data_IF_161457362319
#
_entry.id   IF_161457362319
#
_cell.length_a   1.000
_cell.length_b   1.000
_cell.length_c   1.000
_cell.angle_alpha   90.00
_cell.angle_beta   90.00
_cell.angle_gamma   90.00
#
_symmetry.space_group_name_H-M   'P 1'
#
loop_
_entity.id
_entity.type
_entity.pdbx_description
1 polymer ?
#
# COMPACT_ATOMS: atom_id res chain seq x y z
N UNK A 1 -58.58 4.73 -8.32
CA UNK A 1 -58.54 5.54 -9.62
C UNK A 1 -57.39 5.63 -9.93
N UNK A 2 -57.25 4.44 -11.31
CA UNK A 2 -56.69 4.96 -12.30
C UNK A 2 -55.74 5.41 -12.66
N UNK A 3 -54.28 5.62 -13.39
CA UNK A 3 -53.25 5.60 -13.95
C UNK A 3 -52.91 6.79 -14.20
N UNK A 4 -51.61 7.84 -14.29
CA UNK A 4 -50.63 7.58 -15.39
C UNK A 4 -49.35 7.56 -15.30
N UNK A 5 -48.52 6.71 -15.79
CA UNK A 5 -46.76 7.01 -16.09
C UNK A 5 -47.05 7.83 -17.31
N UNK A 6 -46.36 8.75 -16.83
CA UNK A 6 -45.17 9.63 -18.46
C UNK A 6 -43.56 8.74 -18.13
N UNK A 7 -43.01 8.77 -18.97
CA UNK A 7 -41.49 8.43 -19.64
C UNK A 7 -41.26 9.58 -20.07
N UNK A 8 -40.19 10.11 -20.27
CA UNK A 8 -39.61 10.67 -21.24
C UNK A 8 -37.90 10.24 -21.09
N UNK A 9 -37.27 9.82 -22.11
CA UNK A 9 -36.07 9.39 -22.61
C UNK A 9 -35.48 10.98 -23.31
N UNK A 10 -34.34 11.24 -23.20
CA UNK A 10 -34.27 12.07 -24.63
C UNK A 10 -32.09 11.36 -24.95
N UNK A 11 -32.69 10.70 -25.83
CA UNK A 11 -31.13 10.23 -26.45
C UNK A 11 -30.36 11.38 -27.05
N UNK A 12 -29.61 12.43 -27.04
CA UNK A 12 -28.37 13.02 -27.75
C UNK A 12 -27.41 12.10 -28.31
N UNK A 13 -27.47 11.52 -29.40
CA UNK A 13 -26.10 11.54 -29.92
C UNK A 13 -25.20 12.28 -30.55
N UNK A 14 -24.30 12.82 -30.23
CA UNK A 14 -23.17 13.41 -30.90
C UNK A 14 -22.32 12.67 -31.42
N UNK A 15 -21.91 12.72 -32.78
CA UNK A 15 -20.98 12.12 -33.90
C UNK A 15 -20.12 13.38 -33.56
N UNK A 16 -18.65 12.74 -32.93
CA UNK A 16 -17.13 13.56 -33.51
C UNK A 16 -16.89 12.96 -34.93
N UNK A 17 -16.56 13.31 -35.86
CA UNK A 17 -15.39 12.72 -36.86
C UNK A 17 -14.07 12.51 -36.74
N UNK A 18 -13.29 11.58 -37.32
CA UNK A 18 -11.72 11.48 -37.17
C UNK A 18 -10.98 12.28 -37.92
N UNK A 19 -10.17 13.29 -37.37
CA UNK A 19 -9.44 13.92 -38.21
C UNK A 19 -7.72 13.79 -38.15
N UNK A 20 -6.98 12.90 -38.92
CA UNK A 20 -5.85 12.06 -38.72
C UNK A 20 -4.62 13.35 -39.54
N UNK A 21 -3.57 12.78 -38.46
CA UNK A 21 -2.15 13.87 -39.51
C UNK A 21 -1.37 12.20 -39.08
N UNK A 22 -0.42 12.06 -40.30
CA UNK A 22 0.85 11.36 -40.10
C UNK A 22 1.60 12.00 -40.18
N UNK A 23 3.03 11.66 -39.39
CA UNK A 23 3.80 12.56 -39.64
C UNK A 23 5.32 11.43 -39.50
N UNK A 24 5.74 11.47 -40.82
CA UNK A 24 6.91 10.27 -40.65
C UNK A 24 8.03 10.84 -41.31
N UNK A 25 8.83 10.58 -41.19
CA UNK A 25 10.70 10.19 -41.47
C UNK A 25 11.64 10.36 -40.49
N UNK A 26 12.27 9.36 -40.12
CA UNK A 26 13.88 9.69 -39.63
C UNK A 26 14.98 10.01 -40.29
N UNK A 27 16.08 9.80 -40.70
CA UNK A 27 17.30 9.09 -39.37
C UNK A 27 18.17 9.13 -38.81
N UNK A 28 19.09 8.23 -37.88
CA UNK A 28 20.37 8.48 -37.78
C UNK A 28 20.92 9.92 -36.44
N UNK A 29 21.00 9.20 -35.43
CA UNK A 29 23.15 9.74 -34.84
C UNK A 29 23.37 8.88 -33.56
N UNK A 30 24.49 8.35 -34.89
CA UNK A 30 25.05 7.27 -34.13
C UNK A 30 25.57 7.46 -32.30
N UNK A 31 25.77 6.34 -31.56
CA UNK A 31 26.81 5.57 -30.63
C UNK A 31 27.54 6.45 -30.23
N UNK A 32 28.45 6.97 -28.97
CA UNK A 32 29.44 6.76 -28.70
C UNK A 32 29.74 5.65 -27.15
N UNK A 33 29.88 4.58 -27.62
CA UNK A 33 30.44 3.58 -26.57
C UNK A 33 31.23 3.57 -25.60
N UNK A 34 31.20 3.65 -24.49
CA UNK A 34 32.22 3.99 -23.15
C UNK A 34 31.68 2.56 -22.17
N UNK A 35 32.92 1.52 -22.95
CA UNK A 35 33.47 0.50 -22.09
C UNK A 35 34.03 1.10 -20.77
N UNK A 36 33.32 0.61 -19.57
CA UNK A 36 34.02 0.88 -18.33
C UNK A 36 34.18 -0.62 -17.97
N UNK A 37 35.69 -0.67 -17.78
CA UNK A 37 36.14 -2.52 -17.35
C UNK A 37 35.91 -2.57 -16.08
N UNK A 38 35.15 -3.30 -15.22
CA UNK A 38 35.18 -3.94 -14.17
C UNK A 38 36.18 -4.91 -13.56
N UNK A 39 37.74 -4.06 -12.69
CA UNK A 39 38.82 -4.93 -12.17
C UNK A 39 38.74 -3.97 -10.62
N UNK A 40 39.50 -4.99 -9.45
CA UNK A 40 38.75 -6.38 -9.07
C UNK A 40 39.36 -5.50 -7.34
N UNK A 41 38.41 -6.14 -6.09
CA UNK A 41 39.12 -6.53 -5.31
C UNK A 41 40.29 -6.05 -4.38
N UNK A 42 39.81 -5.32 -3.12
CA UNK A 42 40.70 -5.90 -1.74
C UNK A 42 39.73 -5.16 -0.84
N UNK A 43 39.45 -6.69 0.74
CA UNK A 43 39.09 -5.91 0.95
C UNK A 43 39.57 -5.05 2.39
N UNK A 44 39.70 -4.20 3.27
CA UNK A 44 40.77 -3.64 3.99
C UNK A 44 40.16 -4.12 5.60
N UNK A 45 40.60 -5.41 6.29
CA UNK A 45 40.24 -5.54 7.38
C UNK A 45 41.66 -4.73 8.44
N UNK A 46 41.35 -3.88 9.56
CA UNK A 46 42.08 -3.29 10.18
C UNK A 46 42.18 -4.49 11.39
N UNK A 47 43.61 -4.82 12.03
CA UNK A 47 43.77 -5.90 12.69
C UNK A 47 43.57 -5.37 14.47
N UNK A 48 42.66 -5.83 14.86
CA UNK A 48 42.19 -5.76 16.51
C UNK A 48 43.63 -6.62 17.27
N UNK A 49 44.13 -6.14 17.92
CA UNK A 49 45.48 -6.97 18.66
C UNK A 49 45.01 -7.94 20.01
N UNK A 50 45.41 -9.02 19.66
CA UNK A 50 44.97 -9.70 21.02
C UNK A 50 46.27 -10.03 21.90
N UNK A 51 45.79 -10.22 22.87
CA UNK A 51 46.54 -11.20 23.83
C UNK A 51 45.80 -11.77 25.40
N UNK A 52 45.86 -12.16 26.59
CA UNK A 52 45.37 -13.59 26.60
C UNK A 52 44.58 -13.85 28.05
N UNK A 53 44.05 -15.19 28.05
CA UNK A 53 43.68 -15.77 29.31
C UNK A 53 42.73 -15.22 30.76
N UNK A 54 42.14 -15.99 30.78
CA UNK A 54 41.97 -16.64 32.47
C UNK A 54 40.36 -17.59 32.61
N UNK A 55 40.77 -19.16 32.75
CA UNK A 55 39.93 -20.00 33.09
C UNK A 55 39.59 -19.06 34.46
N UNK A 56 37.97 -19.03 34.66
CA UNK A 56 37.14 -18.86 35.98
C UNK A 56 36.04 -19.51 36.17
N UNK A 57 35.84 -20.80 36.43
CA UNK A 57 34.77 -21.88 36.61
C UNK A 57 34.03 -21.02 37.84
N UNK A 58 32.91 -20.93 37.63
CA UNK A 58 32.41 -20.28 38.60
C UNK A 58 30.79 -20.92 38.32
N UNK A 59 30.02 -21.48 39.17
CA UNK A 59 28.78 -22.30 38.70
C UNK A 59 27.79 -21.20 39.89
N UNK A 60 27.78 -19.88 38.97
CA UNK A 60 26.46 -19.16 39.81
C UNK A 60 24.97 -19.71 39.17
N UNK A 61 24.15 -20.36 40.44
CA UNK A 61 23.18 -20.59 40.16
C UNK A 61 21.89 -19.19 39.79
N UNK A 62 21.68 -19.73 38.62
CA UNK A 62 20.82 -18.62 37.81
C UNK A 62 19.50 -18.80 38.63
N UNK A 63 19.09 -17.87 39.88
CA UNK A 63 17.62 -17.58 39.82
C UNK A 63 16.71 -17.39 38.69
N UNK A 64 15.48 -17.57 38.16
CA UNK A 64 14.64 -17.17 37.01
C UNK A 64 14.51 -15.51 37.15
N UNK A 65 14.90 -15.59 35.61
CA UNK A 65 14.79 -13.98 35.33
C UNK A 65 13.18 -13.96 34.80
N UNK A 66 12.07 -13.74 35.39
CA UNK A 66 11.09 -13.69 35.02
C UNK A 66 11.25 -12.86 33.34
N UNK A 67 10.78 -13.85 32.44
CA UNK A 67 10.53 -13.28 30.79
C UNK A 67 9.63 -12.04 31.72
N UNK A 68 10.19 -10.60 31.54
CA UNK A 68 9.30 -9.53 31.35
C UNK A 68 8.68 -9.88 29.91
N UNK A 69 7.61 -11.05 29.68
CA UNK A 69 6.62 -10.33 28.84
C UNK A 69 6.54 -9.40 28.23
N UNK A 70 7.14 -8.84 27.22
CA UNK A 70 6.45 -7.86 26.64
C UNK A 70 5.46 -8.16 25.73
N UNK A 71 4.64 -8.90 25.78
CA UNK A 71 3.35 -8.49 25.62
C UNK A 71 2.89 -7.16 25.42
N UNK A 72 3.39 -7.22 23.75
CA UNK A 72 2.40 -5.93 23.09
C UNK A 72 1.12 -5.69 23.38
N UNK A 73 1.20 -4.89 24.51
CA UNK A 73 -0.03 -4.48 24.91
C UNK A 73 -0.03 -3.27 23.80
N UNK A 74 -1.47 -3.95 23.01
CA UNK A 74 -1.98 -2.62 22.18
C UNK A 74 -2.79 -2.36 23.04
N UNK A 75 -2.23 -0.93 23.20
CA UNK A 75 -2.63 0.32 23.41
C UNK A 75 -3.70 0.18 23.16
N UNK A 76 -4.54 0.52 24.14
CA UNK A 76 -6.28 -0.03 23.82
C UNK A 76 -6.69 1.41 23.67
N UNK A 77 -6.55 1.22 21.84
CA UNK A 77 -7.32 2.63 21.47
C UNK A 77 -8.82 3.07 21.79
N UNK A 78 -8.49 4.15 22.55
CA UNK A 78 -9.62 4.86 23.05
C UNK A 78 -11.26 5.13 22.08
N UNK A 79 -10.74 4.76 21.38
CA UNK A 79 -12.11 4.57 20.12
C UNK A 79 -12.39 3.62 19.22
N UNK A 80 -13.21 2.82 19.80
CA UNK A 80 -12.74 1.48 18.91
C UNK A 80 -13.93 1.72 17.61
N UNK A 81 -14.54 3.04 16.91
CA UNK A 81 -15.14 3.53 16.18
C UNK A 81 -13.49 3.95 15.12
N UNK A 82 -12.52 4.16 16.05
CA UNK A 82 -11.49 4.89 14.97
C UNK A 82 -10.78 3.39 14.08
N UNK A 83 -10.73 2.30 15.02
CA UNK A 83 -10.13 1.17 14.43
C UNK A 83 -10.59 1.13 13.54
N UNK A 84 -12.14 0.85 13.65
CA UNK A 84 -13.28 0.23 12.46
C UNK A 84 -12.72 1.04 10.84
N UNK A 85 -12.53 2.31 11.37
CA UNK A 85 -12.47 3.08 10.08
C UNK A 85 -11.32 2.98 9.56
N UNK A 86 -9.87 2.73 10.70
CA UNK A 86 -8.90 2.55 9.90
C UNK A 86 -8.15 1.51 9.30
N UNK A 87 -9.35 0.30 9.76
CA UNK A 87 -9.36 -1.01 9.35
C UNK A 87 -9.80 -1.09 7.59
N UNK A 88 -11.24 -0.25 7.86
CA UNK A 88 -11.93 -0.51 6.43
C UNK A 88 -10.71 0.39 5.53
N UNK A 89 -10.48 1.78 6.11
CA UNK A 89 -9.63 2.66 5.04
C UNK A 89 -8.37 1.50 4.31
N UNK A 90 -7.90 0.82 5.50
CA UNK A 90 -6.15 0.17 5.11
C UNK A 90 -6.92 -0.70 3.92
N UNK A 91 -7.93 -1.72 4.16
CA UNK A 91 -8.70 -2.35 3.41
C UNK A 91 -8.65 -2.14 1.60
N UNK A 92 -9.39 -0.91 2.03
CA UNK A 92 -10.00 -0.23 0.85
C UNK A 92 -8.98 0.08 -0.07
N UNK A 93 -7.73 0.92 0.39
CA UNK A 93 -6.52 0.90 -0.03
C UNK A 93 -5.69 -0.10 -1.03
N UNK A 94 -5.78 -1.60 -0.40
CA UNK A 94 -5.48 -2.46 -1.22
C UNK A 94 -6.43 -3.41 -1.65
N UNK A 95 -7.57 -2.63 -1.93
CA UNK A 95 -8.56 -3.15 -3.00
C UNK A 95 -8.65 -2.86 -4.35
N UNK A 96 -8.10 -3.36 -5.59
CA UNK A 96 -8.09 -2.81 -6.85
C UNK A 96 -8.89 -3.84 -7.76
N UNK A 97 -9.47 -3.84 -8.83
CA UNK A 97 -10.16 -4.20 -9.95
C UNK A 97 -9.07 -3.62 -10.88
N UNK A 98 -8.74 -4.47 -11.59
CA UNK A 98 -8.04 -4.52 -12.60
C UNK A 98 -8.91 -3.79 -14.04
N UNK A 99 -10.33 -4.71 -13.70
CA UNK A 99 -11.12 -4.61 -14.99
C UNK A 99 -11.38 -2.60 -15.27
N UNK A 100 -11.55 -1.88 -14.03
CA UNK A 100 -11.91 -0.84 -13.58
C UNK A 100 -10.93 0.23 -13.28
N UNK A 101 -9.60 -0.26 -12.50
CA UNK A 101 -8.16 0.48 -12.16
C UNK A 101 -7.44 0.52 -13.22
N UNK A 102 -7.15 1.75 -13.42
CA UNK A 102 -5.93 2.04 -14.37
C UNK A 102 -4.65 1.98 -13.39
N UNK A 103 -4.40 2.21 -12.28
CA UNK A 103 -3.68 2.48 -11.11
C UNK A 103 -4.10 2.35 -10.03
N UNK A 104 -3.11 1.67 -9.36
CA UNK A 104 -2.94 1.28 -7.88
C UNK A 104 -3.63 2.50 -6.93
N UNK A 105 -3.52 3.92 -7.64
CA UNK A 105 -3.94 4.81 -6.61
C UNK A 105 -5.81 5.06 -6.58
N UNK A 106 -6.04 4.71 -7.96
CA UNK A 106 -7.75 4.29 -8.52
C UNK A 106 -8.35 3.63 -7.18
N UNK A 107 -7.69 2.69 -6.18
CA UNK A 107 -8.61 2.25 -4.94
C UNK A 107 -8.80 3.70 -3.51
N UNK A 108 -7.45 4.05 -3.77
CA UNK A 108 -7.58 5.17 -2.67
C UNK A 108 -8.26 6.75 -3.43
N UNK A 109 -8.41 6.89 -4.40
CA UNK A 109 -9.77 7.95 -4.73
C UNK A 109 -11.26 6.94 -4.75
N UNK A 110 -11.47 5.96 -4.53
CA UNK A 110 -12.47 4.98 -4.26
C UNK A 110 -13.12 5.68 -2.56
N UNK A 111 -11.71 5.57 -1.81
CA UNK A 111 -11.58 5.51 -0.44
C UNK A 111 -11.90 6.95 0.28
N UNK A 112 -11.83 7.70 -1.18
CA UNK A 112 -12.61 9.65 -0.62
C UNK A 112 -13.86 9.38 0.30
N UNK A 113 -14.36 8.71 0.69
CA UNK A 113 -15.74 9.21 1.37
C UNK A 113 -15.29 8.81 2.65
N UNK A 114 -14.17 7.89 3.09
CA UNK A 114 -13.41 7.70 4.37
C UNK A 114 -12.81 8.84 4.93
N UNK A 115 -11.80 9.69 3.74
CA UNK A 115 -11.13 10.74 3.99
C UNK A 115 -11.87 12.23 4.50
N UNK A 116 -10.68 12.91 5.09
CA UNK A 116 -11.37 14.36 5.15
C UNK A 116 -11.33 14.74 3.95
N UNK A 117 -12.17 15.94 3.99
CA UNK A 117 -12.19 16.74 2.37
C UNK A 117 -11.02 17.25 2.02
N UNK A 118 -10.03 17.36 3.00
CA UNK A 118 -8.61 18.09 2.44
C UNK A 118 -7.86 16.82 1.86
N UNK A 119 -7.72 15.83 2.34
CA UNK A 119 -7.02 14.47 2.23
C UNK A 119 -7.51 14.00 0.46
N UNK A 120 -8.85 13.83 0.35
CA UNK A 120 -10.17 13.19 -0.66
C UNK A 120 -9.60 14.24 -1.71
N UNK A 121 -9.29 15.71 -1.17
CA UNK A 121 -9.10 16.87 -2.42
C UNK A 121 -7.58 16.70 -3.18
N UNK A 122 -6.91 16.02 -2.45
CA UNK A 122 -5.59 16.14 -2.87
C UNK A 122 -5.08 14.90 -3.44
N UNK A 123 -5.92 13.51 -3.15
CA UNK A 123 -5.83 12.25 -3.36
C UNK A 123 -6.53 12.16 -5.00
N UNK A 124 -5.55 11.93 -5.93
CA UNK A 124 -5.56 12.07 -7.50
C UNK A 124 -4.80 10.81 -8.07
N UNK A 125 -5.47 10.10 -9.43
CA UNK A 125 -4.76 9.25 -9.38
C UNK A 125 -3.57 9.41 -10.74
N UNK A 126 -2.57 9.36 -10.78
CA UNK A 126 -0.79 9.54 -11.67
C UNK A 126 -1.74 9.12 -12.74
N UNK A 127 -0.87 10.02 -13.78
CA UNK A 127 -0.98 9.49 -15.32
C UNK A 127 -0.64 8.27 -15.78
N UNK A 128 0.41 8.07 -14.86
CA UNK A 128 0.90 6.65 -15.11
C UNK A 128 1.42 5.44 -14.12
N UNK A 129 0.68 4.54 -14.50
CA UNK A 129 1.11 3.14 -13.39
C UNK A 129 2.35 2.69 -13.27
N UNK A 130 2.87 2.56 -11.36
CA UNK A 130 3.67 2.19 -11.29
C UNK A 130 3.73 0.58 -11.32
N UNK A 131 2.80 0.14 -11.48
CA UNK A 131 2.76 -1.41 -11.51
C UNK A 131 1.83 -1.70 -12.77
N UNK A 132 2.27 -1.54 -14.08
CA UNK A 132 1.58 -1.31 -15.34
C UNK A 132 2.28 -2.77 -15.59
N UNK A 133 3.52 -3.39 -15.31
CA UNK A 133 3.90 -4.44 -15.60
C UNK A 133 2.54 -5.77 -15.20
N UNK A 134 2.65 -5.57 -13.84
CA UNK A 134 1.45 -6.48 -13.09
C UNK A 134 0.30 -6.34 -14.23
N UNK A 135 0.22 -5.03 -13.98
CA UNK A 135 -1.77 -4.63 -14.42
C UNK A 135 -1.69 -5.51 -15.59
N UNK A 136 -0.82 -5.38 -16.68
CA UNK A 136 -0.76 -6.06 -18.32
C UNK A 136 -1.32 -7.16 -18.18
N UNK A 137 -0.37 -8.17 -16.75
CA UNK A 137 -0.91 -9.57 -16.51
C UNK A 137 -2.13 -9.63 -16.07
N UNK A 138 -2.50 -9.19 -15.35
CA UNK A 138 -3.66 -9.21 -14.45
C UNK A 138 -5.30 -8.87 -15.04
N UNK A 139 -5.19 -7.77 -15.69
CA UNK A 139 -6.11 -7.07 -16.60
C UNK A 139 -6.85 -7.90 -17.87
N UNK A 140 -6.47 -8.85 -18.35
CA UNK A 140 -6.85 -10.33 -19.76
C UNK A 140 -7.35 -11.11 -18.31
N UNK A 141 -7.46 -11.13 -17.11
CA UNK A 141 -7.61 -12.24 -16.29
C UNK A 141 -9.18 -12.22 -15.60
N UNK A 142 -8.94 -10.69 -15.95
CA UNK A 142 -10.26 -9.61 -14.86
C UNK A 142 -9.88 -10.03 -13.35
N UNK A 143 -8.88 -9.69 -13.12
CA UNK A 143 -8.51 -10.30 -11.44
C UNK A 143 -8.82 -8.98 -10.90
N UNK A 144 -8.89 -9.47 -9.55
CA UNK A 144 -9.36 -8.13 -8.48
C UNK A 144 -8.32 -8.37 -7.35
N UNK A 145 -7.77 -8.03 -6.68
CA UNK A 145 -7.19 -7.89 -5.41
C UNK A 145 -7.88 -8.33 -4.03
N UNK A 146 -7.62 -9.44 -3.32
CA UNK A 146 -8.59 -9.69 -2.08
C UNK A 146 -7.59 -9.60 -1.14
N UNK A 147 -7.63 -8.41 -0.52
CA UNK A 147 -6.94 -8.17 0.84
C UNK A 147 -6.76 -8.84 1.74
N UNK A 148 -6.17 -8.87 2.61
CA UNK A 148 -6.20 -9.40 4.19
C UNK A 148 -5.41 -8.31 5.73
N UNK A 149 -5.64 -8.19 6.29
CA UNK A 149 -5.11 -7.54 7.80
C UNK A 149 -4.44 -8.75 8.04
N UNK A 150 -2.68 -8.71 8.50
CA UNK A 150 -1.93 -10.05 9.12
C UNK A 150 -1.70 -8.91 10.23
N UNK A 151 -2.08 -7.95 10.63
CA UNK A 151 -1.73 -7.50 11.94
C UNK A 151 -1.32 -6.11 12.15
N UNK A 152 -0.79 -5.70 13.40
CA UNK A 152 -0.22 -4.69 13.36
C UNK A 152 1.31 -4.37 13.05
N UNK A 153 1.84 -3.03 12.89
CA UNK A 153 2.86 -2.79 12.34
C UNK A 153 3.45 -1.98 13.84
N UNK A 154 4.78 -2.67 14.48
CA UNK A 154 5.03 -1.71 15.21
C UNK A 154 5.74 -0.46 14.81
N UNK A 155 5.74 0.83 14.98
CA UNK A 155 6.40 1.80 14.74
C UNK A 155 7.20 2.15 16.69
N UNK A 156 8.15 2.28 16.20
CA UNK A 156 9.40 2.66 17.06
C UNK A 156 8.89 3.56 18.50
N UNK A 157 8.24 5.12 17.49
CA UNK A 157 7.86 6.38 18.61
C UNK A 157 6.46 6.81 17.72
N UNK A 158 5.52 5.51 17.98
CA UNK A 158 4.20 6.21 17.13
C UNK A 158 3.96 7.77 18.45
N UNK A 159 2.81 8.33 17.59
CA UNK A 159 2.15 9.46 18.54
C UNK A 159 1.28 9.08 19.16
N UNK A 160 1.15 9.55 20.51
CA UNK A 160 0.19 9.24 21.28
C UNK A 160 -1.03 9.55 20.63
N UNK A 161 -2.22 8.70 20.68
CA UNK A 161 -3.39 8.72 20.45
C UNK A 161 -4.24 10.02 21.18
N UNK A 162 -5.29 10.56 21.06
CA UNK A 162 -5.72 11.51 21.53
C UNK A 162 -7.23 11.32 21.85
N UNK A 163 -8.17 12.26 22.10
CA UNK A 163 -9.39 12.07 22.33
C UNK A 163 -10.34 12.29 20.42
N UNK A 164 -9.27 12.85 19.70
CA UNK A 164 -9.46 13.77 18.62
C UNK A 164 -8.35 13.50 17.69
N UNK A 165 -7.53 12.65 17.35
CA UNK A 165 -6.52 11.78 16.66
C UNK A 165 -6.01 10.56 16.98
N UNK A 166 -6.09 10.12 16.54
CA UNK A 166 -5.50 8.56 16.04
C UNK A 166 -4.30 7.97 15.31
N UNK A 167 -3.53 7.31 15.22
CA UNK A 167 -2.89 6.66 14.72
C UNK A 167 -2.56 5.21 14.17
N UNK A 168 -3.04 4.58 13.40
CA UNK A 168 -3.21 2.96 13.24
C UNK A 168 -2.28 2.65 12.12
N UNK A 169 -1.39 1.86 11.87
CA UNK A 169 -0.91 1.26 11.04
C UNK A 169 -1.08 -0.51 10.72
N UNK A 170 -0.90 -0.96 9.84
CA UNK A 170 -1.46 -2.71 9.64
C UNK A 170 -0.02 -2.99 8.49
N UNK A 171 -0.45 -4.35 8.05
CA UNK A 171 0.58 -5.08 7.34
C UNK A 171 -0.48 -5.93 6.31
N UNK A 172 -0.53 -5.02 5.46
CA UNK A 172 -1.33 -5.67 4.39
C UNK A 172 -1.12 -7.02 3.82
N UNK A 173 -1.56 -7.82 3.12
CA UNK A 173 -1.35 -8.85 1.88
C UNK A 173 -2.70 -9.24 1.43
N UNK A 174 -2.50 -9.57 -0.19
CA UNK A 174 -3.61 -9.49 -0.68
C UNK A 174 -3.36 -10.90 -1.36
N UNK A 175 -4.43 -11.75 -1.91
CA UNK A 175 -3.89 -12.35 -3.37
C UNK A 175 -4.88 -11.49 -4.31
N UNK A 176 -4.93 -12.35 -5.73
CA UNK A 176 -4.99 -11.55 -7.09
C UNK A 176 -6.04 -12.98 -7.46
N UNK A 177 -7.07 -12.45 -7.21
CA UNK A 177 -8.09 -13.24 -7.92
C UNK A 177 -8.87 -13.24 -8.72
N UNK A 178 -8.90 -13.88 -10.43
CA UNK A 178 -9.60 -13.58 -11.39
C UNK A 178 -10.96 -13.86 -11.22
N UNK A 179 -11.78 -13.43 -12.62
CA UNK A 179 -13.33 -13.40 -12.65
C UNK A 179 -14.06 -15.08 -12.56
N UNK A 180 -12.92 -15.44 -12.72
CA UNK A 180 -13.88 -17.22 -12.05
C UNK A 180 -13.47 -17.64 -10.91
N UNK A 181 -12.97 -16.58 -10.16
CA UNK A 181 -13.08 -16.64 -8.60
C UNK A 181 -11.58 -17.73 -8.15
N UNK A 182 -10.87 -18.09 -8.92
CA UNK A 182 -9.34 -18.54 -8.74
C UNK A 182 -8.52 -17.72 -8.30
N UNK A 183 -7.09 -18.17 -7.87
CA UNK A 183 -6.00 -17.54 -7.53
C UNK A 183 -5.45 -17.23 -8.76
N UNK A 184 -5.03 -15.67 -9.15
CA UNK A 184 -4.09 -15.30 -10.22
C UNK A 184 -2.89 -16.17 -10.63
N UNK A 185 -2.07 -17.01 -11.86
CA UNK A 185 -1.36 -17.14 -12.00
C UNK A 185 0.00 -16.46 -11.86
N UNK A 186 0.10 -15.39 -11.66
CA UNK A 186 1.02 -14.34 -11.18
C UNK A 186 1.60 -13.99 -10.28
N UNK A 187 2.89 -13.95 -10.43
CA UNK A 187 3.77 -13.59 -8.88
C UNK A 187 3.68 -12.01 -7.99
N UNK A 188 2.74 -11.73 -7.10
CA UNK A 188 3.25 -10.72 -6.60
C UNK A 188 2.70 -10.93 -5.44
N UNK A 189 4.34 -10.61 -4.69
CA UNK A 189 5.23 -11.01 -3.37
C UNK A 189 5.06 -10.04 -2.40
N UNK A 190 4.44 -9.06 -2.69
CA UNK A 190 4.78 -7.63 -1.95
C UNK A 190 3.37 -7.57 -0.56
N UNK A 191 3.55 -7.36 0.24
CA UNK A 191 2.83 -6.48 1.40
C UNK A 191 3.05 -5.38 1.66
N UNK A 192 2.04 -4.47 2.07
CA UNK A 192 1.87 -3.63 2.26
C UNK A 192 1.64 -3.11 3.53
N UNK A 193 2.42 -2.06 4.36
CA UNK A 193 2.53 -1.58 5.01
C UNK A 193 1.43 -0.24 5.21
N UNK A 194 0.37 -0.08 5.84
CA UNK A 194 -0.32 1.08 5.72
C UNK A 194 -0.48 1.83 6.80
N UNK A 195 0.51 3.49 7.62
CA UNK A 195 0.32 3.85 8.09
C UNK A 195 -0.97 4.80 8.19
N UNK A 196 -1.98 5.20 8.95
CA UNK A 196 -2.80 5.89 8.97
C UNK A 196 -2.93 6.71 10.25
N UNK A 197 -3.30 8.47 9.71
CA UNK A 197 -3.88 9.23 11.00
C UNK A 197 -5.19 9.50 10.54
N UNK A 198 -6.10 9.78 11.61
CA UNK A 198 -7.56 9.85 11.92
C UNK A 198 -7.22 10.91 12.84
N UNK A 199 -8.54 11.82 12.51
CA UNK A 199 -8.65 12.98 13.29
C UNK A 199 -10.49 12.92 13.18
N UNK A 200 -11.23 13.41 14.39
CA UNK A 200 -12.45 13.65 14.67
C UNK A 200 -13.42 15.00 14.15
N UNK A 201 -14.01 14.38 12.83
CA UNK A 201 -14.88 15.46 12.43
C UNK A 201 -16.08 15.49 12.48
N UNK A 202 -16.25 16.03 13.68
CA UNK A 202 -17.58 16.30 14.15
C UNK A 202 -18.18 14.85 15.12
N UNK A 203 -18.89 14.16 14.96
CA UNK A 203 -18.98 12.67 15.43
C UNK A 203 -18.31 11.43 15.03
N UNK A 204 -18.10 11.76 13.76
CA UNK A 204 -16.93 10.59 12.43
C UNK A 204 -15.69 10.59 12.61
N UNK A 205 -15.04 9.15 12.62
CA UNK A 205 -13.77 9.66 12.37
C UNK A 205 -13.08 9.36 10.92
N UNK A 206 -12.41 10.45 10.63
CA UNK A 206 -11.89 10.51 9.03
C UNK A 206 -10.22 10.40 8.94
N UNK A 207 -10.39 9.75 7.99
CA UNK A 207 -8.52 9.95 7.55
C UNK A 207 -7.82 11.46 6.83
N UNK A 208 -7.27 11.66 7.88
CA UNK A 208 -6.60 13.33 7.85
C UNK A 208 -5.15 12.74 6.98
N UNK A 209 -4.81 11.83 6.76
CA UNK A 209 -3.19 11.35 6.47
C UNK A 209 -2.73 9.77 6.32
N UNK A 210 -2.57 9.40 5.17
CA UNK A 210 -1.50 7.80 5.12
C UNK A 210 -0.82 7.91 4.44
N UNK A 211 0.48 6.79 4.43
CA UNK A 211 1.24 6.45 3.99
C UNK A 211 1.53 4.90 3.47
N UNK A 212 1.63 4.83 2.92
CA UNK A 212 2.06 3.16 2.49
C UNK A 212 3.59 3.11 1.98
N UNK A 213 4.21 1.90 2.27
CA UNK A 213 5.31 0.80 1.88
C UNK A 213 5.38 -0.19 1.78
N UNK A 214 6.19 -0.85 0.25
CA UNK A 214 5.95 -1.83 -0.31
C UNK A 214 6.86 -2.91 0.65
N UNK A 215 6.79 -4.09 1.12
CA UNK A 215 7.64 -4.91 1.59
C UNK A 215 7.43 -6.80 1.06
N UNK A 216 8.44 -7.06 1.03
CA UNK A 216 8.83 -8.23 0.88
C UNK A 216 7.43 -9.04 1.61
N UNK A 217 6.61 -9.85 1.18
CA UNK A 217 6.20 -10.78 1.85
C UNK A 217 6.46 -12.19 2.40
#
# INVERSE_FOLDING_TARGET
MKRQMWAASVAVAAVFTMTGCAGQGSPDSAAPSATATATGTSTDIEPRPTVPAAAGTSTATAAPVESSDHDHDHAESIDPAADAVAEEAALALVTWDTTRDKTETAAAVRAKPLMTEELAARTVEPQRNSSQALWNQLQPLGARSEPKNNGTVASEHPPEDTSTTVYRNYRMTWSWITADGKTAPVQDNRARNVYLSLVKVGDSWKVADYLTSDMPN
#
